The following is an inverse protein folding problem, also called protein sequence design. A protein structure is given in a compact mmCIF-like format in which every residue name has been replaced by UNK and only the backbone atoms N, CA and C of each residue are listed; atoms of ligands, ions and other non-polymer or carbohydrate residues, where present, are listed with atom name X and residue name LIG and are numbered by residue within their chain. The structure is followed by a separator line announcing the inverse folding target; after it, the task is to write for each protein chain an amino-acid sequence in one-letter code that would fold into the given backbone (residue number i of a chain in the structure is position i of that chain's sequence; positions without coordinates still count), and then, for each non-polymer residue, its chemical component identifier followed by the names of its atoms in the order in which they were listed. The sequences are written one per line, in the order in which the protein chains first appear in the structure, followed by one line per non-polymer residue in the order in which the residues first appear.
data_IF_889864299843
#
_entry.id   IF_889864299843
#
_cell.length_a   1.000
_cell.length_b   1.000
_cell.length_c   1.000
_cell.angle_alpha   90.00
_cell.angle_beta   90.00
_cell.angle_gamma   90.00
#
_symmetry.space_group_name_H-M   'P 1'
#
loop_
_entity.id
_entity.type
_entity.pdbx_description
1 polymer ?
#
# COMPACT_ATOMS: atom_id res chain seq x y z
N UNK A 1 -6.64 6.28 17.07
CA UNK A 1 -7.03 6.21 15.44
C UNK A 1 -5.68 5.07 14.78
N UNK A 2 -6.82 4.41 14.29
CA UNK A 2 -6.27 3.37 13.76
C UNK A 2 -6.41 2.89 12.09
N UNK A 3 -5.01 2.47 11.30
CA UNK A 3 -5.11 2.17 10.01
C UNK A 3 -6.19 1.66 9.36
N UNK A 4 -6.98 0.87 10.03
CA UNK A 4 -8.66 0.25 9.32
C UNK A 4 -9.59 1.36 9.03
N UNK A 5 -8.74 2.58 9.62
CA UNK A 5 -10.05 3.78 9.18
C UNK A 5 -10.01 4.21 7.85
N UNK A 6 -8.77 4.15 7.14
CA UNK A 6 -7.72 4.54 5.88
C UNK A 6 -8.76 3.72 4.66
N UNK A 7 -8.84 4.18 3.47
CA UNK A 7 -8.74 3.49 2.47
C UNK A 7 -8.17 4.44 1.14
N UNK A 8 -7.64 3.73 0.28
CA UNK A 8 -6.20 3.42 -0.44
C UNK A 8 -6.71 3.37 -1.93
N UNK A 9 -6.16 4.35 -3.01
CA UNK A 9 -6.84 4.03 -4.43
C UNK A 9 -5.83 2.62 -5.27
N UNK A 10 -6.25 1.73 -5.47
CA UNK A 10 -5.34 0.82 -6.34
C UNK A 10 -4.67 1.10 -7.50
N UNK A 11 -3.53 0.99 -8.24
CA UNK A 11 -3.35 1.36 -9.50
C UNK A 11 -4.87 1.09 -10.74
N UNK A 12 -5.36 0.62 -10.27
CA UNK A 12 -6.50 -0.16 -11.33
C UNK A 12 -8.06 1.14 -11.22
N UNK A 13 -7.61 2.10 -10.09
CA UNK A 13 -8.38 3.28 -9.88
C UNK A 13 -9.49 3.04 -9.29
N UNK A 14 -9.47 1.68 -8.44
CA UNK A 14 -10.90 0.84 -7.49
C UNK A 14 -10.03 1.65 -6.09
N UNK A 15 -11.52 1.96 -5.67
CA UNK A 15 -10.80 2.44 -4.22
C UNK A 15 -11.01 0.91 -3.20
N UNK A 16 -10.02 0.57 -2.14
CA UNK A 16 -9.40 -0.59 -0.97
C UNK A 16 -9.84 -0.02 0.19
N UNK A 17 -10.63 -0.26 1.14
CA UNK A 17 -10.36 -0.14 2.54
C UNK A 17 -9.46 -0.86 3.16
N UNK A 18 -8.52 -0.23 4.40
CA UNK A 18 -7.69 -0.93 4.70
C UNK A 18 -7.89 -2.18 5.77
N UNK A 19 -9.29 -1.79 6.33
CA UNK A 19 -10.01 -2.90 7.20
C UNK A 19 -9.92 -4.40 6.34
N UNK A 20 -10.13 -4.34 5.00
CA UNK A 20 -9.83 -5.47 4.33
C UNK A 20 -8.70 -6.56 4.91
N UNK A 21 -7.46 -5.72 6.04
CA UNK A 21 -6.03 -6.66 5.63
C UNK A 21 -6.35 -6.56 8.26
N UNK A 22 -7.14 -6.73 8.81
CA UNK A 22 -7.39 -6.60 9.95
C UNK A 22 -6.99 -8.44 10.55
N UNK A 23 -5.92 -7.63 11.17
CA UNK A 23 -5.56 -9.22 12.08
C UNK A 23 -3.97 -9.48 11.53
N UNK A 24 -4.21 -9.09 10.29
CA UNK A 24 -2.21 -9.39 9.45
C UNK A 24 -1.09 -8.33 9.95
N UNK A 25 -0.01 -9.10 10.06
CA UNK A 25 0.57 -7.88 9.77
C UNK A 25 1.04 -7.23 8.88
N UNK A 26 1.27 -6.28 9.07
CA UNK A 26 1.25 -5.15 7.38
C UNK A 26 2.60 -4.31 7.23
N UNK A 27 3.41 -4.50 6.15
CA UNK A 27 4.47 -3.39 6.11
C UNK A 27 4.06 -2.66 5.11
N UNK A 28 4.01 -1.13 5.31
CA UNK A 28 3.84 -0.55 4.29
C UNK A 28 4.77 0.66 3.63
N UNK A 29 4.99 0.58 2.57
CA UNK A 29 6.20 1.06 1.77
C UNK A 29 5.97 1.84 0.92
N UNK A 30 6.67 2.87 0.54
CA UNK A 30 6.90 4.18 -0.79
C UNK A 30 7.19 3.51 -1.35
N UNK A 31 7.30 3.56 -2.62
CA UNK A 31 8.14 2.44 -3.89
C UNK A 31 8.57 4.08 -4.94
N UNK A 32 9.26 3.67 -5.80
CA UNK A 32 9.61 4.47 -6.55
C UNK A 32 10.51 3.61 -7.90
N UNK A 33 9.41 4.08 -9.09
CA UNK A 33 10.17 3.17 -9.88
C UNK A 33 11.38 3.34 -10.69
N UNK A 34 12.08 4.68 -10.49
CA UNK A 34 13.42 4.86 -10.70
C UNK A 34 14.36 5.39 -9.49
N UNK A 35 14.99 4.61 -9.08
CA UNK A 35 15.70 5.06 -7.51
C UNK A 35 16.66 3.93 -7.64
N UNK A 36 17.69 3.90 -6.85
CA UNK A 36 18.63 3.35 -6.34
C UNK A 36 19.05 1.86 -5.92
N UNK A 37 17.22 1.60 -5.63
CA UNK A 37 16.91 0.30 -4.47
C UNK A 37 15.71 -0.30 -5.58
N UNK A 38 15.78 0.29 -6.55
CA UNK A 38 14.62 -0.27 -7.55
C UNK A 38 15.73 -1.11 -8.68
N UNK A 39 16.14 -2.85 -8.99
CA UNK A 39 16.45 -3.04 -9.60
C UNK A 39 16.49 -2.76 -11.27
N UNK A 40 17.04 -2.25 -12.05
CA UNK A 40 16.93 -1.83 -13.02
C UNK A 40 17.20 -3.01 -14.22
N UNK A 41 16.29 -3.74 -14.39
CA UNK A 41 16.13 -4.88 -15.18
C UNK A 41 15.76 -4.39 -16.43
#
# INVERSE_FOLDING_TARGET
MSIYNFSARRMNGQEVSLEKYKGEVLVIVNTASKCGFTEAV
#
